data_IF_994402306848
#
_entry.id   IF_994402306848
#
_cell.length_a   1.000
_cell.length_b   1.000
_cell.length_c   1.000
_cell.angle_alpha   90.00
_cell.angle_beta   90.00
_cell.angle_gamma   90.00
#
_symmetry.space_group_name_H-M   'P 1'
#
loop_
_entity.id
_entity.type
_entity.pdbx_description
1 polymer ?
#
# COMPACT_ATOMS: atom_id res chain seq x y z
N UNK A 1 2.90 7.71 -26.01
CA UNK A 1 3.30 7.94 -25.31
C UNK A 1 4.45 8.55 -25.20
N UNK A 2 5.50 9.91 -24.88
CA UNK A 2 6.39 10.11 -25.19
C UNK A 2 7.23 9.81 -23.40
N UNK A 3 6.13 9.73 -22.46
CA UNK A 3 6.41 9.42 -21.32
C UNK A 3 7.02 8.36 -21.08
N UNK A 4 8.26 7.72 -20.11
CA UNK A 4 8.39 6.82 -19.63
C UNK A 4 7.90 5.68 -18.37
N UNK A 5 7.25 4.88 -18.08
CA UNK A 5 6.24 4.83 -16.90
C UNK A 5 7.18 4.54 -16.01
N UNK A 6 8.13 5.29 -14.83
CA UNK A 6 7.96 4.97 -13.59
C UNK A 6 7.19 4.74 -12.62
N UNK A 7 5.86 4.50 -13.05
CA UNK A 7 4.62 4.47 -12.02
C UNK A 7 4.21 2.80 -12.05
N UNK A 8 2.96 2.24 -11.80
CA UNK A 8 2.13 1.32 -12.05
C UNK A 8 1.29 1.14 -13.59
N UNK A 9 1.31 0.04 -14.21
CA UNK A 9 1.71 -1.24 -13.75
C UNK A 9 2.77 -1.75 -14.01
N UNK A 10 2.87 -2.82 -13.51
CA UNK A 10 4.12 -3.47 -14.04
C UNK A 10 4.85 -3.85 -14.99
N UNK A 11 3.53 -4.19 -16.05
CA UNK A 11 4.01 -4.44 -17.40
C UNK A 11 4.85 -3.17 -18.48
N UNK A 12 4.80 -2.08 -17.68
CA UNK A 12 5.63 -0.55 -17.96
C UNK A 12 5.50 -0.50 -19.46
N UNK A 13 3.74 -0.81 -19.86
CA UNK A 13 3.15 -0.88 -21.81
C UNK A 13 4.30 -1.16 -22.55
N UNK A 14 5.35 -2.12 -21.79
CA UNK A 14 6.49 -3.06 -22.34
C UNK A 14 5.59 -4.23 -22.85
N UNK A 15 6.03 -4.25 -24.17
CA UNK A 15 5.40 -5.92 -25.00
C UNK A 15 5.96 -6.79 -25.20
N UNK A 16 7.25 -6.43 -24.56
CA UNK A 16 8.23 -7.76 -24.67
C UNK A 16 8.01 -9.03 -22.95
N UNK A 17 7.44 -7.60 -22.10
CA UNK A 17 7.35 -8.01 -20.79
C UNK A 17 5.79 -8.58 -20.46
N UNK A 18 4.58 -8.51 -22.05
CA UNK A 18 3.55 -8.97 -21.45
C UNK A 18 2.84 -10.26 -22.33
N UNK A 19 2.19 -10.79 -22.16
CA UNK A 19 1.68 -11.95 -22.96
C UNK A 19 0.57 -11.23 -23.85
N UNK A 20 0.45 -11.52 -24.87
CA UNK A 20 -0.32 -11.36 -25.94
C UNK A 20 -1.30 -10.51 -25.96
N UNK A 21 -1.49 -9.06 -27.27
CA UNK A 21 -2.70 -8.41 -27.24
C UNK A 21 -3.60 -8.69 -26.95
N UNK A 22 -4.64 -8.31 -25.84
CA UNK A 22 -6.19 -8.73 -25.31
C UNK A 22 -7.20 -7.34 -26.35
N UNK A 23 -7.69 -8.07 -26.76
CA UNK A 23 -8.64 -7.68 -27.86
C UNK A 23 -10.34 -7.82 -27.69
N UNK A 24 -11.45 -7.30 -27.61
CA UNK A 24 -12.47 -7.26 -27.76
C UNK A 24 -13.15 -8.51 -27.32
N UNK A 25 -12.87 -9.64 -28.87
CA UNK A 25 -13.08 -10.68 -28.95
C UNK A 25 -12.78 -12.05 -28.35
N UNK A 26 -11.87 -11.88 -27.71
CA UNK A 26 -11.17 -12.48 -26.42
C UNK A 26 -12.13 -12.22 -25.21
N UNK A 27 -12.57 -11.26 -24.44
CA UNK A 27 -13.88 -10.53 -23.67
C UNK A 27 -14.34 -11.50 -23.86
N UNK A 28 -15.01 -12.68 -22.78
CA UNK A 28 -16.04 -13.41 -22.77
C UNK A 28 -16.72 -13.59 -21.11
N UNK A 29 -18.07 -14.39 -21.12
CA UNK A 29 -18.07 -14.42 -19.73
C UNK A 29 -18.08 -16.17 -19.13
N UNK A 30 -18.98 -16.08 -18.32
CA UNK A 30 -18.93 -17.88 -17.94
C UNK A 30 -19.86 -18.44 -18.61
N UNK A 31 -18.99 -19.03 -19.86
CA UNK A 31 -19.81 -19.93 -21.17
C UNK A 31 -19.07 -21.40 -21.00
N UNK A 32 -20.06 -22.00 -21.29
CA UNK A 32 -19.31 -23.69 -21.13
C UNK A 32 -17.80 -23.42 -21.64
N UNK A 33 -16.57 -24.17 -20.72
CA UNK A 33 -15.31 -24.94 -21.39
C UNK A 33 -14.97 -23.94 -20.30
N UNK A 34 -15.25 -22.71 -19.55
CA UNK A 34 -14.39 -21.20 -18.90
C UNK A 34 -14.69 -21.33 -17.74
N UNK A 35 -15.21 -22.18 -17.12
CA UNK A 35 -15.31 -22.22 -15.76
C UNK A 35 -16.02 -20.79 -14.83
N UNK A 36 -16.28 -21.01 -13.85
CA UNK A 36 -16.44 -19.76 -13.10
C UNK A 36 -15.91 -19.25 -11.99
N UNK A 37 -15.46 -17.70 -11.57
CA UNK A 37 -14.53 -17.57 -10.78
C UNK A 37 -14.79 -17.94 -9.34
N UNK A 38 -16.20 -17.80 -9.08
CA UNK A 38 -16.81 -17.95 -7.93
C UNK A 38 -17.16 -19.35 -6.62
N UNK A 39 -17.28 -19.92 -8.59
CA UNK A 39 -17.21 -21.53 -8.07
C UNK A 39 -16.46 -22.35 -8.93
N UNK A 40 -15.15 -22.67 -8.84
CA UNK A 40 -14.21 -22.98 -9.88
C UNK A 40 -13.65 -24.01 -9.95
N UNK A 41 -14.00 -24.91 -10.96
CA UNK A 41 -13.89 -26.29 -10.50
C UNK A 41 -12.90 -26.46 -12.19
N UNK A 42 -12.74 -26.15 -13.21
CA UNK A 42 -11.64 -26.27 -14.32
C UNK A 42 -11.04 -25.48 -14.67
N UNK A 43 -10.25 -24.82 -15.42
CA UNK A 43 -9.39 -24.13 -16.03
C UNK A 43 -8.99 -22.89 -14.75
N UNK A 44 -10.00 -22.23 -14.10
CA UNK A 44 -10.04 -21.24 -13.36
C UNK A 44 -9.35 -21.81 -11.66
N UNK A 45 -9.57 -23.22 -11.17
CA UNK A 45 -9.41 -23.66 -10.38
C UNK A 45 -8.00 -24.08 -10.51
N UNK A 46 -7.37 -24.44 -11.86
CA UNK A 46 -6.35 -24.58 -11.97
C UNK A 46 -5.13 -23.40 -12.07
N UNK A 47 -5.98 -22.36 -12.63
CA UNK A 47 -5.29 -21.70 -12.55
C UNK A 47 -4.65 -20.91 -11.29
N UNK A 48 -5.57 -20.82 -10.30
CA UNK A 48 -5.52 -20.50 -9.00
C UNK A 48 -4.39 -21.60 -8.00
N UNK A 49 -4.72 -22.71 -8.71
CA UNK A 49 -3.66 -23.82 -8.04
C UNK A 49 -2.33 -23.74 -8.39
N UNK A 50 -2.10 -23.41 -9.86
CA UNK A 50 -0.91 -23.59 -10.48
C UNK A 50 -0.50 -22.01 -9.73
N UNK A 51 -0.66 -21.09 -9.38
CA UNK A 51 0.07 -19.56 -8.83
C UNK A 51 0.03 -20.18 -7.36
N UNK A 52 -0.76 -20.64 -6.51
CA UNK A 52 -0.46 -21.16 -5.42
C UNK A 52 1.18 -22.16 -5.04
N UNK A 53 0.76 -22.62 -6.39
CA UNK A 53 2.38 -23.97 -6.22
C UNK A 53 3.06 -23.05 -6.29
N UNK A 54 3.44 -22.04 -7.84
CA UNK A 54 4.74 -21.35 -7.70
C UNK A 54 4.87 -20.54 -6.78
N UNK A 55 4.06 -19.61 -5.79
CA UNK A 55 4.51 -18.88 -4.79
C UNK A 55 4.47 -19.71 -3.13
N UNK A 56 4.63 -21.36 -3.18
CA UNK A 56 4.77 -22.32 -2.33
C UNK A 56 3.50 -22.25 -1.43
N UNK A 57 2.61 -21.59 -1.51
CA UNK A 57 1.32 -21.21 -0.83
C UNK A 57 -0.21 -22.21 -0.80
N UNK A 58 -0.47 -22.74 0.46
CA UNK A 58 -1.69 -23.36 0.59
C UNK A 58 -2.56 -23.14 -0.48
N UNK A 59 -2.92 -21.85 -0.76
CA UNK A 59 -4.31 -21.63 -1.73
C UNK A 59 -4.16 -20.64 -2.10
N UNK A 60 -4.82 -20.28 -3.29
CA UNK A 60 -4.52 -18.96 -3.93
C UNK A 60 -5.87 -18.40 -4.87
N UNK A 61 -6.59 -17.03 -4.19
CA UNK A 61 -7.82 -17.08 -4.73
C UNK A 61 -7.46 -15.69 -6.03
N UNK A 62 -7.79 -15.49 -7.53
CA UNK A 62 -7.57 -14.74 -8.28
C UNK A 62 -8.47 -13.57 -7.78
N UNK A 63 -8.36 -12.32 -7.51
CA UNK A 63 -8.93 -10.94 -7.65
C UNK A 63 -9.14 -9.98 -8.72
N UNK A 64 -10.27 -10.08 -9.78
CA UNK A 64 -10.37 -9.07 -10.63
C UNK A 64 -10.70 -7.35 -10.31
N UNK A 65 -10.96 -7.42 -8.82
CA UNK A 65 -11.11 -6.20 -8.16
C UNK A 65 -10.41 -5.61 -7.40
N UNK A 66 -8.98 -5.83 -7.67
CA UNK A 66 -7.89 -5.21 -6.98
C UNK A 66 -7.54 -6.10 -5.34
N UNK A 67 -6.20 -5.31 -5.20
CA UNK A 67 -6.05 -6.21 -3.79
C UNK A 67 -7.16 -5.48 -2.65
N UNK A 68 -7.97 -4.49 -3.13
CA UNK A 68 -8.91 -3.76 -2.18
C UNK A 68 -10.21 -4.73 -2.29
N UNK A 69 -10.77 -5.48 -3.22
CA UNK A 69 -11.38 -6.74 -2.82
C UNK A 69 -10.98 -8.04 -1.91
N UNK A 70 -9.79 -8.13 -1.74
CA UNK A 70 -8.80 -9.30 -1.26
C UNK A 70 -8.76 -8.64 0.16
N UNK A 71 -8.49 -7.59 0.65
CA UNK A 71 -8.40 -6.76 1.88
C UNK A 71 -9.11 -6.68 2.45
N UNK A 72 -10.91 -6.61 2.06
CA UNK A 72 -12.24 -6.67 2.33
C UNK A 72 -12.38 -7.88 2.35
N UNK A 73 -12.04 -9.03 1.94
CA UNK A 73 -12.32 -10.38 2.38
C UNK A 73 -11.41 -10.52 2.92
N UNK A 74 -10.07 -10.77 3.37
CA UNK A 74 -9.34 -11.29 4.23
C UNK A 74 -9.89 -10.39 5.76
N UNK A 75 -10.32 -9.45 5.69
CA UNK A 75 -10.58 -8.67 6.93
C UNK A 75 -11.76 -9.37 7.66
N UNK A 76 -12.76 -9.33 6.54
CA UNK A 76 -13.97 -10.08 7.03
C UNK A 76 -14.21 -11.38 7.28
N UNK A 77 -13.27 -12.18 7.04
CA UNK A 77 -13.04 -13.51 7.42
C UNK A 77 -12.30 -13.80 8.79
N UNK A 78 -11.60 -13.09 8.49
CA UNK A 78 -10.71 -13.15 9.92
C UNK A 78 -11.52 -12.70 11.26
N UNK A 79 -12.37 -11.48 10.92
CA UNK A 79 -12.69 -11.01 11.73
C UNK A 79 -14.24 -10.89 12.12
N UNK A 80 -14.82 -11.21 13.46
CA UNK A 80 -16.36 -11.33 13.53
C UNK A 80 -16.19 -10.16 13.35
N UNK A 81 -18.57 -9.67 12.87
CA UNK A 81 -18.82 -8.84 12.82
C UNK A 81 -18.98 -7.67 14.04
N UNK A 82 -18.29 -6.38 14.22
CA UNK A 82 -18.38 -5.87 15.81
C UNK A 82 -16.85 -6.28 16.70
N UNK A 83 -16.07 -7.27 15.78
CA UNK A 83 -15.17 -7.76 16.74
C UNK A 83 -13.84 -6.85 16.66
N UNK A 84 -12.96 -7.02 17.36
CA UNK A 84 -11.78 -6.50 17.20
C UNK A 84 -10.46 -6.48 16.59
N UNK A 85 -10.11 -5.61 16.07
CA UNK A 85 -8.81 -5.69 14.90
C UNK A 85 -7.44 -4.91 15.58
N UNK A 86 -6.38 -5.51 15.59
CA UNK A 86 -5.09 -4.85 15.61
C UNK A 86 -4.66 -3.93 14.06
N UNK A 87 -4.64 -2.86 13.51
CA UNK A 87 -4.15 -2.61 12.43
C UNK A 87 -2.79 -1.21 12.16
N UNK A 88 -2.34 -1.75 11.36
CA UNK A 88 -1.55 -0.68 11.53
C UNK A 88 -1.90 0.67 10.58
N UNK A 89 -1.54 1.89 11.31
CA UNK A 89 -2.01 3.35 10.94
C UNK A 89 -1.75 3.37 9.38
N UNK A 90 -0.71 3.03 8.88
CA UNK A 90 -0.29 3.61 7.75
C UNK A 90 -0.82 2.29 6.60
N UNK A 91 -1.79 1.47 7.53
CA UNK A 91 -2.50 0.96 6.01
C UNK A 91 -3.47 1.42 5.02
N UNK A 92 -3.37 0.84 3.69
CA UNK A 92 -4.52 1.39 2.23
C UNK A 92 -6.18 1.11 3.07
N UNK A 93 -6.39 2.50 2.43
CA UNK A 93 -8.00 3.10 2.74
C UNK A 93 -8.86 1.96 2.70
N UNK A 94 -8.91 0.50 1.88
CA UNK A 94 -9.61 -0.57 1.84
C UNK A 94 -9.50 -1.18 3.25
N UNK A 95 -8.62 -1.08 4.08
CA UNK A 95 -8.73 -1.59 5.31
C UNK A 95 -9.59 -1.15 6.48
N UNK A 96 -9.81 0.22 6.46
CA UNK A 96 -10.70 0.94 7.01
C UNK A 96 -11.93 0.76 6.09
N UNK A 97 -12.26 0.37 5.05
CA UNK A 97 -13.58 0.30 4.54
C UNK A 97 -13.79 -1.31 4.71
N UNK A 98 -13.02 -1.98 5.09
CA UNK A 98 -13.46 -3.12 6.07
C UNK A 98 -13.71 -3.22 6.88
N UNK A 99 -13.03 -2.19 7.83
CA UNK A 99 -13.88 -1.96 9.59
C UNK A 99 -14.97 -0.98 9.63
N UNK A 100 -15.34 -0.63 8.62
CA UNK A 100 -16.94 -0.33 8.23
C UNK A 100 -17.56 -0.99 7.99
N UNK A 101 -17.59 -1.32 6.70
CA UNK A 101 -18.24 -2.35 6.89
C UNK A 101 -18.73 -3.55 7.62
N UNK A 102 -17.81 -4.16 8.16
CA UNK A 102 -17.96 -5.32 9.64
C UNK A 102 -18.23 -4.00 10.47
N UNK A 103 -18.39 -3.40 11.04
CA UNK A 103 -18.58 -2.36 12.12
C UNK A 103 -17.53 -2.71 13.14
N UNK A 104 -16.01 -2.85 12.83
CA UNK A 104 -15.31 -3.32 13.64
C UNK A 104 -15.15 -2.26 14.95
N UNK A 105 -14.14 -2.64 15.90
CA UNK A 105 -13.47 -2.04 16.53
C UNK A 105 -11.66 -2.07 16.68
N UNK A 106 -11.16 -1.15 15.22
CA UNK A 106 -10.28 -0.96 15.21
C UNK A 106 -8.76 -0.62 16.84
N UNK A 107 -7.67 -1.32 17.09
CA UNK A 107 -6.57 -0.78 17.71
C UNK A 107 -5.84 -0.40 16.62
N UNK A 108 -5.48 0.87 16.60
CA UNK A 108 -4.49 1.32 15.76
C UNK A 108 -2.64 1.09 16.33
N UNK A 109 -2.04 0.90 15.62
CA UNK A 109 -0.53 0.61 15.73
C UNK A 109 0.08 1.79 14.98
N UNK A 110 0.91 2.65 15.32
CA UNK A 110 1.53 3.39 14.62
C UNK A 110 3.22 3.06 14.00
N UNK A 111 3.31 2.95 12.65
CA UNK A 111 4.71 2.74 12.14
C UNK A 111 5.49 4.03 13.35
N UNK A 112 6.98 3.12 13.01
CA UNK A 112 7.96 4.63 13.25
C UNK A 112 8.09 5.60 11.59
N UNK A 113 7.96 6.51 11.92
CA UNK A 113 8.39 8.18 11.03
C UNK A 113 9.73 7.92 11.00
N UNK A 114 9.99 8.71 9.85
CA UNK A 114 11.59 9.00 9.70
C UNK A 114 11.35 10.78 9.34
N UNK A 115 11.60 11.45 10.42
CA UNK A 115 10.52 12.82 9.84
C UNK A 115 11.89 13.61 9.46
N UNK A 116 13.36 13.58 8.98
CA UNK A 116 13.83 14.03 8.05
C UNK A 116 13.80 13.41 6.68
N UNK A 117 13.17 12.20 5.95
CA UNK A 117 12.63 11.83 4.93
C UNK A 117 11.17 12.06 4.92
N UNK A 118 10.87 12.50 5.93
CA UNK A 118 8.79 11.87 6.16
C UNK A 118 8.33 10.66 5.36
N UNK A 119 8.91 9.54 5.81
CA UNK A 119 8.50 8.46 5.32
C UNK A 119 7.99 7.41 6.43
N UNK A 120 7.53 6.77 6.39
CA UNK A 120 6.86 5.58 7.49
C UNK A 120 8.16 4.64 7.52
N UNK A 121 8.46 4.34 8.53
CA UNK A 121 9.12 2.98 9.01
C UNK A 121 8.14 1.38 8.74
N UNK A 122 8.36 0.73 9.73
CA UNK A 122 8.25 -0.27 9.44
C UNK A 122 7.58 -0.73 11.01
N UNK A 123 6.80 -1.71 11.56
CA UNK A 123 6.30 -2.43 12.86
C UNK A 123 7.14 -2.98 13.54
N UNK A 124 7.55 -2.76 15.07
CA UNK A 124 8.20 -3.82 15.85
C UNK A 124 7.64 -5.05 16.36
N UNK A 125 7.98 -6.03 16.65
CA UNK A 125 7.71 -7.03 16.97
C UNK A 125 7.39 -6.73 18.24
N UNK A 126 8.27 -6.50 19.17
CA UNK A 126 7.95 -5.47 20.23
C UNK A 126 6.61 -4.90 21.15
N UNK A 127 6.19 -4.00 19.98
CA UNK A 127 5.14 -3.20 20.09
C UNK A 127 4.04 -3.98 19.76
N UNK A 128 4.00 -4.58 18.97
CA UNK A 128 2.68 -5.66 18.44
C UNK A 128 2.51 -6.39 19.84
N UNK A 129 3.90 -7.28 20.22
CA UNK A 129 3.33 -7.68 21.72
C UNK A 129 2.91 -7.04 22.50
N UNK A 130 3.74 -5.74 22.96
CA UNK A 130 2.57 -5.01 23.97
C UNK A 130 1.05 -4.68 23.25
N UNK A 131 0.58 -4.46 22.46
CA UNK A 131 -0.27 -4.05 21.81
C UNK A 131 -1.54 -5.51 21.97
N UNK A 132 -0.76 -6.46 21.52
CA UNK A 132 -2.07 -7.75 21.84
C UNK A 132 -1.85 -8.09 23.10
N UNK A 133 -1.11 -8.34 24.31
CA UNK A 133 -1.11 -7.88 25.72
C UNK A 133 -1.93 -7.31 26.50
N UNK A 134 -2.16 -5.83 26.14
CA UNK A 134 -3.40 -4.81 26.30
C UNK A 134 -4.51 -5.13 25.88
N UNK A 135 -4.91 -5.78 24.68
CA UNK A 135 -6.00 -6.17 23.94
C UNK A 135 -6.31 -7.56 23.61
N UNK A 136 -6.57 -8.22 24.69
CA UNK A 136 -6.63 -9.75 24.78
C UNK A 136 -7.59 -10.60 23.73
N UNK A 137 -8.61 -9.20 23.35
CA UNK A 137 -9.66 -9.89 22.33
C UNK A 137 -9.47 -9.19 20.53
N UNK A 138 -8.49 -9.08 20.74
CA UNK A 138 -8.10 -8.98 19.22
C UNK A 138 -7.98 -9.87 18.40
N UNK A 139 -8.66 -10.11 17.36
CA UNK A 139 -9.42 -11.71 16.33
C UNK A 139 -8.22 -11.69 15.32
N UNK A 140 -7.25 -10.61 14.64
CA UNK A 140 -6.39 -10.24 13.68
C UNK A 140 -5.46 -9.55 13.79
N UNK A 141 -4.37 -9.11 13.38
CA UNK A 141 -3.18 -7.76 13.27
C UNK A 141 -3.09 -7.98 11.59
N UNK A 142 -3.34 -6.84 11.28
CA UNK A 142 -3.25 -6.70 9.67
C UNK A 142 -1.93 -5.30 9.67
N UNK A 143 -1.00 -5.42 8.58
CA UNK A 143 -0.22 -4.84 8.18
C UNK A 143 0.12 -4.49 7.00
N UNK A 144 0.84 -3.71 6.56
CA UNK A 144 1.63 -3.55 4.89
C UNK A 144 2.54 -3.21 5.05
N UNK A 145 3.39 -4.33 4.36
CA UNK A 145 4.85 -4.43 4.45
C UNK A 145 5.07 -5.14 2.60
N UNK A 146 5.54 -4.80 1.61
CA UNK A 146 6.59 -3.63 2.09
C UNK A 146 5.23 -2.46 2.07
N UNK A 147 6.64 -1.26 2.86
CA UNK A 147 5.05 -0.06 2.41
C UNK A 147 5.24 0.58 1.23
N UNK A 148 4.35 1.72 1.64
CA UNK A 148 4.60 1.86 -0.14
C UNK A 148 5.65 2.94 -0.77
N UNK A 149 7.21 3.17 0.52
CA UNK A 149 8.08 3.80 -0.08
C UNK A 149 8.83 2.74 0.37
N UNK A 150 8.75 1.03 0.50
CA UNK A 150 9.49 0.21 0.37
C UNK A 150 10.24 -0.27 1.44
N UNK A 151 9.80 0.13 2.73
CA UNK A 151 10.03 -0.28 4.16
C UNK A 151 9.63 -1.41 4.32
N UNK A 152 10.29 -2.83 4.70
CA UNK A 152 9.79 -3.98 4.82
C UNK A 152 10.27 -4.01 6.83
N UNK A 153 9.01 -4.92 7.34
CA UNK A 153 8.93 -5.56 8.89
C UNK A 153 9.48 -6.10 9.24
N UNK A 154 9.90 -6.67 10.01
CA UNK A 154 10.18 -8.20 10.82
C UNK A 154 9.14 -9.11 10.94
N UNK A 155 8.66 -9.37 9.41
CA UNK A 155 7.20 -10.45 9.54
C UNK A 155 7.66 -11.36 9.87
N UNK A 156 9.00 -12.36 10.18
CA UNK A 156 8.98 -13.65 10.84
C UNK A 156 8.59 -13.04 12.57
N UNK A 157 8.94 -12.68 12.86
CA UNK A 157 9.48 -12.27 14.41
C UNK A 157 7.93 -11.85 14.66
N UNK A 158 7.10 -11.08 14.06
CA UNK A 158 5.82 -10.63 14.23
C UNK A 158 4.94 -11.80 14.07
N UNK A 159 5.05 -12.76 12.78
CA UNK A 159 4.04 -13.87 12.90
C UNK A 159 4.30 -14.90 13.80
N UNK A 160 5.29 -14.59 14.50
CA UNK A 160 6.05 -15.81 15.61
C UNK A 160 5.17 -15.14 17.36
N UNK A 161 5.36 -13.71 17.47
CA UNK A 161 4.44 -12.88 17.99
C UNK A 161 2.99 -13.48 18.44
N UNK A 162 2.14 -13.23 16.93
CA UNK A 162 1.03 -13.06 16.64
C UNK A 162 0.68 -14.63 16.83
N UNK A 163 0.90 -15.33 16.59
CA UNK A 163 0.51 -16.57 16.91
C UNK A 163 0.79 -17.21 18.34
N UNK A 164 1.49 -16.50 19.35
CA UNK A 164 1.55 -17.10 20.97
C UNK A 164 0.05 -16.59 20.84
N UNK A 165 -0.42 -15.18 20.54
CA UNK A 165 -1.92 -15.04 20.71
C UNK A 165 -3.01 -16.05 19.65
N UNK A 166 -3.11 -16.91 19.34
CA UNK A 166 -3.71 -17.61 18.66
C UNK A 166 -4.41 -17.31 17.42
N UNK A 167 -4.47 -15.90 17.21
CA UNK A 167 -4.71 -15.16 16.09
C UNK A 167 -3.83 -14.67 14.58
N UNK A 168 -4.83 -14.60 13.24
CA UNK A 168 -4.12 -14.53 12.22
C UNK A 168 -3.49 -13.41 12.06
N UNK A 169 -2.08 -13.28 10.77
CA UNK A 169 -1.23 -12.64 10.37
C UNK A 169 -1.59 -11.93 9.23
N UNK A 170 -2.35 -11.03 8.63
CA UNK A 170 -2.99 -10.42 7.60
C UNK A 170 -1.44 -9.48 6.83
N UNK A 171 -1.14 -10.06 5.61
CA UNK A 171 -0.37 -8.81 5.65
C UNK A 171 -0.29 -8.26 3.94
N UNK A 172 -0.61 -7.33 3.50
CA UNK A 172 -0.81 -6.45 2.77
C UNK A 172 0.33 -5.93 2.18
N UNK A 173 0.79 -6.59 1.22
CA UNK A 173 2.02 -7.29 0.22
C UNK A 173 1.63 -6.76 -1.17
N UNK A 174 0.95 -5.65 -1.26
CA UNK A 174 0.00 -5.01 -2.61
C UNK A 174 1.37 -4.64 -3.49
N UNK A 175 2.51 -4.29 -3.09
CA UNK A 175 3.59 -3.88 -3.84
C UNK A 175 4.49 -4.90 -3.69
N UNK A 176 4.27 -5.87 -3.54
CA UNK A 176 5.57 -7.37 -2.77
C UNK A 176 5.08 -8.25 -3.85
N UNK A 177 4.32 -8.29 -5.02
CA UNK A 177 4.23 -9.30 -5.85
C UNK A 177 5.68 -10.13 -6.28
N UNK A 178 6.79 -9.37 -6.85
CA UNK A 178 7.98 -9.62 -7.37
C UNK A 178 8.78 -10.03 -6.44
N UNK A 179 8.92 -9.85 -4.97
CA UNK A 179 9.49 -10.58 -4.19
C UNK A 179 10.01 -12.01 -4.18
N UNK A 180 9.18 -12.39 -4.53
CA UNK A 180 9.39 -14.11 -4.70
C UNK A 180 10.64 -14.49 -5.98
N UNK A 181 10.70 -13.83 -6.39
CA UNK A 181 11.63 -14.43 -7.83
C UNK A 181 12.66 -14.28 -8.11
N UNK A 182 13.31 -13.21 -6.87
CA UNK A 182 15.01 -12.78 -6.91
C UNK A 182 14.89 -12.81 -5.42
N UNK A 183 16.51 -13.28 -5.23
CA UNK A 183 16.64 -12.96 -3.82
C UNK A 183 17.66 -11.27 -3.60
N UNK A 184 17.77 -10.64 -4.80
CA UNK A 184 17.83 -8.92 -4.61
C UNK A 184 16.56 -8.31 -3.56
N UNK A 185 15.54 -9.19 -3.48
CA UNK A 185 14.70 -8.49 -3.02
C UNK A 185 14.08 -9.43 -1.80
N UNK A 186 13.60 -8.41 -0.68
CA UNK A 186 13.15 -8.87 0.73
C UNK A 186 12.18 -10.41 0.35
N UNK A 187 12.43 -10.96 1.25
CA UNK A 187 11.86 -12.67 1.32
C UNK A 187 10.20 -11.66 1.38
N UNK A 188 9.61 -12.42 0.87
CA UNK A 188 7.81 -12.48 0.96
C UNK A 188 7.39 -13.08 2.58
N UNK A 189 6.21 -12.05 2.99
CA UNK A 189 5.44 -12.45 4.17
C UNK A 189 4.63 -13.77 3.86
N UNK A 190 4.66 -14.11 2.53
CA UNK A 190 4.39 -15.66 2.30
C UNK A 190 5.13 -16.83 2.70
N UNK A 191 6.57 -16.37 2.78
CA UNK A 191 7.28 -17.51 3.16
C UNK A 191 8.17 -17.50 4.39
N UNK A 192 7.15 -15.88 5.32
CA UNK A 192 7.81 -15.63 7.12
C UNK A 192 6.62 -16.02 7.10
N UNK A 193 5.77 -16.56 7.55
CA UNK A 193 5.42 -17.24 8.42
C UNK A 193 3.70 -16.27 8.53
N UNK A 194 3.02 -15.26 7.55
CA UNK A 194 1.48 -14.53 7.49
C UNK A 194 0.75 -15.74 7.04
N UNK A 195 -0.13 -15.70 7.49
CA UNK A 195 -1.48 -16.37 7.21
C UNK A 195 -2.33 -15.94 5.87
N UNK A 196 -2.23 -15.07 5.45
CA UNK A 196 -3.48 -14.36 4.71
C UNK A 196 -2.00 -13.21 4.13
N UNK A 197 -1.82 -13.14 2.95
CA UNK A 197 -1.08 -12.22 2.06
C UNK A 197 -2.00 -11.87 0.76
N UNK A 198 -1.96 -10.73 0.81
CA UNK A 198 -2.39 -9.96 -0.59
C UNK A 198 -1.00 -9.46 -1.08
N UNK A 199 -1.30 -9.28 -2.74
CA UNK A 199 -0.71 -9.64 -3.80
C UNK A 199 -1.39 -8.59 -4.98
N UNK A 200 -0.76 -6.89 -5.50
CA UNK A 200 -1.57 -6.93 -6.55
C UNK A 200 -0.30 -7.12 -8.03
N UNK A 201 -0.68 -8.13 -8.76
CA UNK A 201 0.41 -8.43 -10.10
C UNK A 201 0.83 -7.22 -10.47
N UNK A 202 -0.40 -6.69 -10.95
CA UNK A 202 0.09 -5.13 -11.80
C UNK A 202 0.38 -3.83 -11.60
N UNK A 203 1.20 -4.26 -9.98
CA UNK A 203 1.85 -3.01 -9.51
C UNK A 203 3.25 -3.54 -10.04
N UNK A 204 3.44 -4.60 -10.01
CA UNK A 204 5.24 -5.20 -10.17
C UNK A 204 4.96 -5.86 -10.73
N UNK A 205 4.39 -7.04 -11.57
CA UNK A 205 4.59 -7.75 -12.68
C UNK A 205 3.84 -7.08 -13.83
N UNK A 206 3.75 -8.11 -14.94
CA UNK A 206 3.45 -7.54 -16.08
C UNK A 206 1.97 -8.48 -16.30
N UNK A 207 1.27 -8.00 -15.73
CA UNK A 207 -0.39 -8.14 -15.38
C UNK A 207 -1.55 -6.87 -15.69
N UNK A 208 -2.01 -7.01 -16.14
CA UNK A 208 -3.46 -6.13 -16.73
C UNK A 208 -3.54 -5.64 -14.98
N UNK A 209 -3.63 -3.59 -14.92
CA UNK A 209 -4.39 -3.21 -14.04
C UNK A 209 -5.68 -3.88 -13.09
N UNK A 210 -5.49 -3.88 -12.07
CA UNK A 210 -6.85 -4.39 -11.16
C UNK A 210 -6.65 -5.33 -10.88
N UNK A 211 -5.44 -6.29 -11.11
CA UNK A 211 -5.64 -7.95 -10.58
C UNK A 211 -4.89 -8.11 -10.12
N UNK A 212 -4.88 -8.53 -8.91
CA UNK A 212 -4.12 -9.12 -7.77
C UNK A 212 -4.28 -10.55 -6.55
N UNK A 213 -4.12 -11.08 -6.12
CA UNK A 213 -4.11 -12.63 -5.48
C UNK A 213 -4.24 -12.48 -4.26
N UNK A 214 -4.99 -13.22 -3.43
CA UNK A 214 -4.95 -13.36 -1.51
C UNK A 214 -4.74 -14.59 -1.56
N UNK A 215 -3.73 -15.08 -1.09
CA UNK A 215 -2.59 -15.84 -0.74
C UNK A 215 -3.44 -16.99 0.46
N UNK A 216 -3.61 -18.24 0.80
CA UNK A 216 -3.75 -18.64 1.87
C UNK A 216 -2.11 -19.45 2.32
N UNK A 217 -1.49 -18.99 3.49
CA UNK A 217 -0.51 -19.47 3.73
C UNK A 217 -0.68 -20.29 4.65
N UNK A 218 -1.07 -20.28 6.09
CA UNK A 218 -1.06 -21.24 7.18
C UNK A 218 -2.95 -22.17 7.00
N UNK A 219 -3.42 -23.34 7.98
CA UNK A 219 -4.56 -23.16 8.42
C UNK A 219 -5.13 -22.41 9.37
N UNK A 220 -4.35 -21.24 9.87
CA UNK A 220 -5.29 -20.28 10.87
C UNK A 220 -5.63 -19.37 9.67
N UNK A 221 -6.07 -19.22 8.76
CA UNK A 221 -6.96 -18.93 7.62
C UNK A 221 -7.75 -19.74 7.10
N UNK A 222 -9.48 -19.39 7.71
CA UNK A 222 -10.47 -19.70 7.21
C UNK A 222 -10.81 -19.70 5.58
N UNK A 223 -10.97 -21.17 4.81
CA UNK A 223 -10.85 -20.87 3.32
C UNK A 223 -12.34 -20.89 3.08
N UNK A 224 -13.30 -21.15 3.69
CA UNK A 224 -14.75 -21.41 3.49
C UNK A 224 -15.00 -19.50 3.48
N UNK A 225 -14.62 -19.08 4.60
CA UNK A 225 -15.04 -17.90 4.93
C UNK A 225 -14.34 -16.74 4.01
N UNK A 226 -13.05 -16.66 3.49
CA UNK A 226 -11.95 -16.14 2.73
C UNK A 226 -12.78 -16.43 1.18
N UNK A 227 -13.50 -17.60 0.70
CA UNK A 227 -14.07 -17.69 -0.44
C UNK A 227 -15.48 -16.96 -0.60
N UNK A 228 -16.19 -17.20 0.80
CA UNK A 228 -17.34 -16.70 1.02
C UNK A 228 -16.90 -15.15 0.80
N UNK A 229 -16.44 -14.34 1.33
CA UNK A 229 -16.25 -12.80 1.26
C UNK A 229 -15.46 -12.32 -0.26
N UNK A 230 -14.43 -13.13 -0.81
CA UNK A 230 -14.15 -13.27 -2.23
C UNK A 230 -15.52 -12.95 -3.45
N UNK A 231 -16.25 -14.06 -3.08
CA UNK A 231 -17.42 -14.30 -4.19
C UNK A 231 -18.55 -12.86 -3.94
N UNK A 232 -18.60 -12.00 -2.51
CA UNK A 232 -19.63 -11.35 -1.88
C UNK A 232 -18.77 -9.46 -2.09
N UNK A 233 -17.41 -9.53 -2.56
CA UNK A 233 -16.82 -8.41 -2.63
C UNK A 233 -16.23 -7.93 -4.32
N UNK A 234 -16.55 -9.23 -4.95
CA UNK A 234 -15.68 -8.86 -6.43
C UNK A 234 -17.34 -8.87 -6.54
N UNK A 235 -17.28 -9.10 -8.18
CA UNK A 235 -18.39 -8.46 -9.51
C UNK A 235 -18.76 -10.12 -9.64
N UNK A 236 -20.32 -10.29 -9.99
CA UNK A 236 -20.53 -11.39 -10.35
C UNK A 236 -20.40 -11.78 -11.80
N UNK A 237 -19.78 -10.92 -12.76
CA UNK A 237 -19.11 -11.20 -14.51
C UNK A 237 -17.75 -10.79 -13.87
N UNK A 238 -16.79 -11.37 -13.37
CA UNK A 238 -15.54 -10.87 -13.40
C UNK A 238 -14.60 -11.38 -14.95
N UNK A 239 -13.94 -10.44 -14.79
CA UNK A 239 -13.07 -10.01 -16.35
C UNK A 239 -12.19 -11.20 -16.94
N UNK A 240 -12.97 -12.24 -17.82
CA UNK A 240 -11.90 -13.20 -18.68
C UNK A 240 -10.32 -12.40 -18.97
N UNK A 241 -10.50 -11.42 -19.11
CA UNK A 241 -9.69 -10.86 -19.74
C UNK A 241 -8.70 -10.67 -18.69
N UNK A 242 -8.86 -10.09 -17.50
CA UNK A 242 -8.26 -9.74 -16.24
C UNK A 242 -7.52 -11.05 -15.82
N UNK A 243 -8.58 -12.33 -15.90
CA UNK A 243 -7.80 -13.59 -15.55
C UNK A 243 -6.98 -14.40 -16.32
N UNK A 244 -7.00 -14.14 -17.28
CA UNK A 244 -6.43 -14.39 -18.89
C UNK A 244 -4.62 -13.53 -18.48
N UNK A 245 -5.16 -12.71 -18.20
CA UNK A 245 -3.66 -11.32 -18.27
C UNK A 245 -2.94 -12.44 -16.80
N UNK A 246 -3.33 -12.49 -15.38
CA UNK A 246 -2.87 -13.36 -14.26
C UNK A 246 -2.24 -14.62 -14.82
N UNK A 247 -2.94 -15.39 -15.59
CA UNK A 247 -2.53 -17.03 -15.87
C UNK A 247 -1.38 -16.66 -17.10
N UNK A 248 -1.59 -16.09 -17.79
CA UNK A 248 -0.26 -15.40 -19.06
C UNK A 248 0.69 -15.15 -18.04
N UNK A 249 0.62 -14.22 -17.16
CA UNK A 249 1.52 -13.69 -16.47
C UNK A 249 2.45 -14.43 -15.49
N UNK A 250 1.72 -15.46 -14.84
CA UNK A 250 2.07 -16.65 -14.36
C UNK A 250 3.21 -17.65 -15.07
N UNK A 251 2.76 -18.24 -16.33
CA UNK A 251 2.84 -18.80 -17.18
C UNK A 251 4.38 -18.84 -17.99
N UNK A 252 4.42 -16.85 -18.14
CA UNK A 252 5.33 -15.96 -18.87
C UNK A 252 6.85 -16.04 -17.82
N UNK A 253 6.60 -15.87 -16.80
CA UNK A 253 6.91 -15.98 -15.47
C UNK A 253 7.74 -17.60 -15.39
N UNK A 254 6.98 -18.32 -15.30
CA UNK A 254 7.48 -19.72 -15.01
C UNK A 254 8.31 -20.18 -15.74
N UNK A 255 8.42 -19.76 -17.18
CA UNK A 255 9.22 -20.07 -18.37
C UNK A 255 10.20 -18.92 -18.81
N UNK A 256 10.26 -18.04 -18.47
CA UNK A 256 11.42 -17.17 -18.96
C UNK A 256 11.39 -16.08 -17.49
N UNK A 257 11.10 -16.35 -16.06
CA UNK A 257 11.24 -15.48 -15.20
C UNK A 257 12.56 -15.32 -14.13
N UNK A 258 13.19 -16.48 -14.39
CA UNK A 258 14.98 -16.60 -13.75
C UNK A 258 15.45 -15.86 -14.82
N UNK A 259 15.36 -15.27 -16.29
CA UNK A 259 16.10 -14.72 -17.14
C UNK A 259 15.90 -13.02 -17.03
N UNK A 260 14.25 -12.95 -16.78
CA UNK A 260 13.79 -11.58 -17.21
C UNK A 260 13.77 -11.00 -15.55
N UNK A 261 14.26 -11.68 -14.18
CA UNK A 261 14.41 -10.77 -12.97
C UNK A 261 16.00 -11.17 -13.06
N UNK A 262 16.73 -11.78 -13.78
CA UNK A 262 18.50 -11.61 -13.79
C UNK A 262 18.51 -10.55 -14.51
N UNK A 263 17.83 -10.04 -15.40
CA UNK A 263 17.83 -8.50 -16.69
C UNK A 263 17.93 -7.40 -15.79
N UNK A 264 16.69 -7.41 -15.02
CA UNK A 264 15.79 -6.52 -13.77
C UNK A 264 16.94 -6.07 -13.35
N UNK A 265 17.32 -7.11 -12.07
CA UNK A 265 18.01 -6.95 -10.84
C UNK A 265 19.66 -6.75 -11.28
N UNK A 266 19.85 -6.95 -12.35
CA UNK A 266 21.43 -6.50 -12.93
C UNK A 266 20.99 -5.23 -13.81
N UNK A 267 20.11 -4.68 -14.17
CA UNK A 267 19.66 -3.38 -14.42
C UNK A 267 19.72 -2.31 -13.80
N UNK A 268 19.13 -2.71 -12.79
CA UNK A 268 18.17 -1.59 -11.27
C UNK A 268 19.33 -1.48 -10.64
N UNK A 269 20.50 -3.19 -10.32
CA UNK A 269 21.61 -2.86 -9.59
C UNK A 269 22.63 -1.89 -10.44
N UNK A 270 22.45 -1.46 -11.23
CA UNK A 270 23.66 -0.87 -12.52
C UNK A 270 23.05 0.88 -12.00
N UNK A 271 21.97 0.90 -12.26
CA UNK A 271 21.15 2.19 -11.96
C UNK A 271 21.25 2.78 -10.45
N UNK A 272 20.84 1.63 -10.17
CA UNK A 272 21.46 2.19 -8.31
C UNK A 272 22.74 2.87 -8.01
N UNK A 273 23.70 2.10 -8.58
CA UNK A 273 24.94 2.05 -8.47
C UNK A 273 25.98 3.45 -9.01
N UNK A 274 25.28 3.72 -10.24
CA UNK A 274 25.14 4.95 -10.81
C UNK A 274 24.79 6.56 -10.15
N UNK A 275 23.46 6.37 -9.80
CA UNK A 275 22.08 6.92 -8.60
C UNK A 275 23.19 7.07 -7.58
N UNK A 276 23.83 6.46 -6.86
CA UNK A 276 24.86 6.55 -5.57
C UNK A 276 25.62 7.51 -5.24
N UNK A 277 26.23 8.24 -6.58
CA UNK A 277 27.16 8.80 -6.80
C UNK A 277 26.53 10.50 -6.62
N UNK A 278 25.72 10.83 -6.91
CA UNK A 278 24.76 12.15 -6.43
C UNK A 278 25.10 12.49 -5.90
N UNK A 279 25.63 13.74 -5.23
CA UNK A 279 25.93 13.97 -4.18
C UNK A 279 24.59 15.15 -3.42
N UNK A 280 23.86 15.25 -4.12
CA UNK A 280 22.75 16.56 -3.74
C UNK A 280 21.25 16.02 -3.82
N UNK A 281 20.95 15.38 -4.22
CA UNK A 281 20.18 14.20 -4.77
C UNK A 281 19.90 12.93 -4.24
N UNK A 282 19.77 12.34 -3.17
CA UNK A 282 20.17 11.24 -2.69
C UNK A 282 19.14 9.70 -2.41
N UNK A 283 20.06 9.19 -3.80
CA UNK A 283 19.07 7.78 -3.79
C UNK A 283 18.83 7.03 -2.57
N UNK A 284 17.89 7.06 -1.74
CA UNK A 284 17.70 6.01 -0.35
C UNK A 284 17.63 4.93 -0.44
N UNK A 285 18.65 4.49 0.55
CA UNK A 285 19.26 3.12 1.12
C UNK A 285 18.25 2.82 2.53
N UNK A 286 17.84 1.43 2.31
CA UNK A 286 17.62 1.23 3.60
C UNK A 286 18.04 1.50 4.81
N UNK A 287 19.41 1.40 4.64
CA UNK A 287 20.36 1.83 6.20
C UNK A 287 20.53 3.32 6.35
N UNK A 288 19.91 4.16 5.17
CA UNK A 288 19.61 5.61 5.73
C UNK A 288 18.47 6.25 6.18
N UNK A 289 17.70 5.17 6.36
CA UNK A 289 15.84 5.11 7.08
C UNK A 289 16.39 5.55 8.28
N UNK A 290 16.02 6.41 9.12
CA UNK A 290 16.30 5.82 10.59
C UNK A 290 15.03 5.57 11.79
N UNK A 291 15.22 4.82 12.58
CA UNK A 291 13.36 4.33 13.40
C UNK A 291 14.06 2.96 13.72
N UNK A 292 13.39 2.53 14.33
CA UNK A 292 12.80 1.00 14.50
C UNK A 292 11.92 0.52 13.65
N UNK A 293 12.03 -0.88 13.52
CA UNK A 293 11.13 -1.70 13.14
C UNK A 293 11.70 -2.08 11.57
N UNK A 294 12.48 -1.26 11.04
CA UNK A 294 12.67 -1.48 9.65
C UNK A 294 14.00 -2.74 9.68
N UNK A 295 13.08 -3.87 8.88
CA UNK A 295 14.04 -5.16 8.90
C UNK A 295 14.66 -5.01 7.50
N UNK A 296 14.03 -4.87 6.28
CA UNK A 296 14.85 -4.68 5.40
C UNK A 296 14.20 -3.42 4.28
N UNK A 297 14.58 -3.46 3.27
CA UNK A 297 14.28 -2.68 2.17
C UNK A 297 14.07 -3.06 0.73
N UNK A 298 12.71 -3.08 0.38
CA UNK A 298 12.43 -3.26 -1.36
C UNK A 298 13.37 -2.21 -2.30
N UNK A 299 14.07 -2.70 -3.20
CA UNK A 299 14.96 -2.05 -3.89
C UNK A 299 14.77 -1.75 -5.20
N UNK A 300 13.97 -2.10 -5.63
CA UNK A 300 12.26 -1.88 -6.60
C UNK A 300 11.98 -0.56 -6.47
N UNK A 301 11.67 0.47 -5.24
CA UNK A 301 11.65 1.03 -4.99
C UNK A 301 12.73 2.37 -5.12
N UNK A 302 12.51 3.44 -6.28
CA UNK A 302 13.42 4.22 -5.94
C UNK A 302 13.13 5.36 -5.95
N UNK A 303 13.90 5.80 -4.59
CA UNK A 303 13.42 6.92 -3.66
C UNK A 303 14.27 8.11 -3.56
N UNK A 304 13.53 9.07 -4.62
CA UNK A 304 14.90 9.96 -4.53
C UNK A 304 14.68 11.17 -3.46
N UNK A 305 15.82 11.20 -2.66
CA UNK A 305 15.29 12.40 -1.17
C UNK A 305 15.94 13.88 -1.89
N UNK A 306 15.20 15.08 -2.09
CA UNK A 306 15.53 15.67 -2.03
C UNK A 306 16.12 16.96 -0.46
N UNK A 307 16.09 16.85 0.12
CA UNK A 307 16.67 17.13 1.46
C UNK A 307 17.58 18.07 1.49
N UNK A 308 18.17 18.80 2.01
CA UNK A 308 19.24 19.95 1.66
C UNK A 308 19.17 20.60 0.60
N UNK A 309 18.67 20.05 -0.28
CA UNK A 309 18.47 20.98 -1.87
C UNK A 309 17.96 22.16 -2.09
N UNK A 310 18.06 22.83 -2.87
CA UNK A 310 17.07 24.11 -3.54
C UNK A 310 16.04 23.72 -4.14
N UNK A 311 15.57 22.47 -4.82
CA UNK A 311 13.76 22.06 -5.12
C UNK A 311 13.65 21.01 -3.52
N UNK A 312 12.16 20.79 -4.19
CA UNK A 312 11.58 20.03 -3.42
C UNK A 312 11.18 18.87 -4.32
N UNK A 313 10.79 17.78 -3.59
CA UNK A 313 10.10 16.58 -4.60
C UNK A 313 9.02 16.88 -5.20
N UNK A 314 7.91 17.91 -5.12
CA UNK A 314 7.04 18.36 -6.44
C UNK A 314 7.69 19.18 -7.66
N UNK A 315 8.62 19.73 -6.78
CA UNK A 315 9.26 20.48 -8.35
C UNK A 315 10.59 19.94 -9.05
N UNK A 316 10.73 18.55 -8.41
CA UNK A 316 11.68 17.55 -8.57
C UNK A 316 10.92 16.73 -9.75
N UNK A 317 9.42 15.87 -9.33
CA UNK A 317 8.31 15.37 -10.25
C UNK A 317 8.46 16.48 -11.34
N UNK A 318 8.32 17.54 -11.20
CA UNK A 318 7.61 18.44 -12.93
C UNK A 318 8.51 18.63 -13.79
N UNK A 319 10.02 18.58 -13.29
CA UNK A 319 11.53 18.85 -14.19
C UNK A 319 11.56 17.45 -14.86
N UNK A 320 11.09 16.50 -13.90
CA UNK A 320 11.23 15.46 -14.75
C UNK A 320 10.63 15.05 -15.62
N UNK A 321 9.42 15.10 -14.89
CA UNK A 321 7.86 15.59 -15.71
C UNK A 321 8.47 16.32 -17.74
N UNK A 322 8.40 17.26 -16.85
CA UNK A 322 8.21 17.94 -18.29
C UNK A 322 9.53 18.01 -19.68
N UNK A 323 10.50 18.65 -18.61
CA UNK A 323 11.59 18.46 -19.33
C UNK A 323 12.68 17.04 -19.77
N UNK A 324 12.37 15.83 -19.28
CA UNK A 324 13.16 14.39 -19.28
C UNK A 324 11.65 13.55 -19.62
N UNK A 325 10.51 13.54 -19.70
CA UNK A 325 9.48 13.16 -20.12
C UNK A 325 9.33 11.60 -19.30
N UNK A 326 9.71 11.56 -17.98
CA UNK A 326 10.01 10.99 -16.99
C UNK A 326 8.50 10.70 -16.13
N UNK A 327 7.49 9.88 -15.72
CA UNK A 327 6.41 10.03 -14.84
C UNK A 327 7.04 9.08 -13.68
N UNK A 328 7.08 9.61 -12.69
CA UNK A 328 7.49 8.84 -11.26
C UNK A 328 6.15 8.44 -10.82
N UNK A 329 5.99 7.61 -9.70
CA UNK A 329 4.93 7.07 -9.00
C UNK A 329 4.00 8.44 -8.95
N UNK A 330 5.41 8.67 -7.41
CA UNK A 330 4.60 10.06 -6.68
C UNK A 330 5.73 10.74 -6.03
N UNK A 331 4.80 12.38 -5.75
CA UNK A 331 5.97 13.14 -5.25
C UNK A 331 5.31 13.51 -4.10
N UNK A 332 6.38 13.62 -2.41
CA UNK A 332 5.98 14.22 -1.20
C UNK A 332 6.79 15.54 -1.33
N UNK A 333 7.01 15.82 -0.39
CA UNK A 333 7.48 17.58 0.13
C UNK A 333 9.40 17.23 -0.29
N UNK A 334 9.77 16.29 0.73
CA UNK A 334 11.05 16.04 0.50
C UNK A 334 11.62 14.53 -0.29
N UNK A 335 10.63 14.30 -1.35
CA UNK A 335 11.16 13.36 -1.86
C UNK A 335 10.39 13.03 -3.44
N UNK A 336 10.76 12.26 -4.72
CA UNK A 336 10.31 11.64 -5.27
C UNK A 336 10.33 9.83 -5.47
N UNK A 337 9.70 9.28 -5.89
CA UNK A 337 9.68 7.92 -5.68
C UNK A 337 8.93 7.42 -7.31
N UNK A 338 9.89 6.62 -7.41
CA UNK A 338 9.68 5.79 -8.91
C UNK A 338 9.47 4.27 -8.20
N UNK A 339 8.83 3.40 -9.58
CA UNK A 339 8.58 2.03 -8.72
C UNK A 339 9.69 1.39 -10.09
N UNK A 340 10.39 0.32 -10.05
CA UNK A 340 10.62 -0.20 -10.92
C UNK A 340 10.31 -1.49 -10.87
N UNK A 341 10.41 -2.12 -12.12
CA UNK A 341 9.76 -3.77 -12.37
C UNK A 341 9.80 -4.35 -13.14
N UNK A 342 10.16 -5.70 -13.37
CA UNK A 342 10.43 -6.68 -14.65
C UNK A 342 10.43 -6.03 -15.92
N UNK A 343 9.21 -5.03 -15.70
CA UNK A 343 9.02 -4.57 -17.65
C UNK A 343 9.51 -3.32 -17.38
N UNK A 344 10.71 -3.02 -17.06
CA UNK A 344 11.61 -2.07 -17.33
C UNK A 344 12.50 -1.99 -18.10
N UNK A 345 13.35 -1.30 -19.20
CA UNK A 345 14.31 -1.60 -19.87
C UNK A 345 15.70 -0.77 -19.42
N UNK A 346 16.84 -1.53 -19.59
CA UNK A 346 17.89 -0.86 -19.73
C UNK A 346 18.23 0.94 -20.64
N UNK A 347 17.20 1.20 -21.81
CA UNK A 347 16.95 2.61 -22.22
C UNK A 347 16.38 3.08 -21.17
N UNK A 348 15.12 2.75 -20.35
CA UNK A 348 14.30 3.40 -18.97
C UNK A 348 15.35 3.66 -17.81
N UNK A 349 15.95 2.79 -17.27
CA UNK A 349 17.14 3.17 -16.31
C UNK A 349 18.09 4.18 -17.02
N UNK A 350 18.99 4.22 -18.23
CA UNK A 350 19.78 4.92 -18.31
C UNK A 350 19.41 6.43 -18.69
N UNK A 351 18.17 6.45 -19.03
CA UNK A 351 17.08 7.58 -19.33
C UNK A 351 16.88 8.43 -18.02
N UNK A 352 16.30 8.01 -17.00
CA UNK A 352 16.43 8.14 -15.65
C UNK A 352 17.71 8.32 -14.68
N UNK A 353 18.73 7.67 -15.35
CA UNK A 353 20.14 8.34 -14.52
C UNK A 353 20.53 9.15 -14.60
N UNK A 354 20.68 9.34 -16.61
CA UNK A 354 20.94 11.17 -16.91
C UNK A 354 20.23 11.93 -16.36
N UNK A 355 19.22 11.84 -16.30
CA UNK A 355 18.25 13.24 -15.54
C UNK A 355 18.94 13.37 -14.76
N UNK A 356 18.17 12.22 -13.39
CA UNK A 356 18.56 12.75 -12.11
C UNK A 356 20.53 13.32 -12.07
N UNK A 357 21.04 12.68 -13.03
CA UNK A 357 22.68 13.23 -13.22
C UNK A 357 22.27 14.51 -13.27
N UNK A 358 22.00 14.89 -14.09
CA UNK A 358 21.32 16.03 -14.64
C UNK A 358 21.15 17.38 -14.03
N UNK A 359 19.77 16.85 -13.87
CA UNK A 359 19.63 17.89 -12.23
C UNK A 359 20.78 17.88 -11.09
N UNK A 360 20.93 16.77 -10.42
CA UNK A 360 21.79 16.88 -9.50
C UNK A 360 22.77 17.97 -9.62
N UNK A 361 23.34 18.29 -11.10
CA UNK A 361 24.49 18.67 -11.33
C UNK A 361 24.24 20.05 -11.54
N UNK A 362 23.08 20.78 -11.75
CA UNK A 362 22.47 22.22 -12.21
C UNK A 362 21.83 22.59 -10.97
N UNK A 363 20.83 22.11 -9.70
CA UNK A 363 20.28 22.33 -8.54
C UNK A 363 21.31 22.81 -7.60
N UNK A 364 21.21 23.85 -6.38
CA UNK A 364 21.84 24.12 -5.13
C UNK A 364 21.98 23.22 -3.83
N UNK A 365 22.46 23.22 -3.21
CA UNK A 365 22.68 22.51 -1.97
C UNK A 365 22.33 24.03 -0.95
N UNK A 366 21.54 23.71 -0.07
CA UNK A 366 21.13 24.66 1.01
C UNK A 366 21.39 24.09 2.66
N UNK A 367 21.53 24.86 3.50
CA UNK A 367 21.50 24.21 4.55
C UNK A 367 19.96 23.54 5.54
N UNK A 368 19.93 22.37 5.55
CA UNK A 368 18.93 21.59 6.55
C UNK A 368 18.46 22.00 7.81
N UNK A 369 18.78 23.26 8.27
CA UNK A 369 18.45 23.78 9.18
C UNK A 369 17.24 24.59 9.20
N UNK A 370 17.09 25.55 8.03
CA UNK A 370 16.13 25.97 7.35
C UNK A 370 14.72 25.39 7.58
N UNK A 371 14.83 23.89 6.66
CA UNK A 371 13.65 23.21 6.16
C UNK A 371 13.10 21.96 7.71
N UNK A 372 14.14 22.30 8.82
CA UNK A 372 13.73 21.14 10.12
C UNK A 372 12.16 21.76 10.73
N UNK A 373 11.83 23.22 10.80
CA UNK A 373 10.59 23.59 11.75
C UNK A 373 9.30 22.59 10.87
N UNK A 374 9.17 21.98 9.87
CA UNK A 374 8.11 21.48 9.23
C UNK A 374 7.90 20.17 9.86
N UNK A 375 7.66 19.81 10.67
CA UNK A 375 7.04 18.56 10.84
C UNK A 375 6.06 18.13 10.35
N UNK A 376 5.91 16.83 9.42
CA UNK A 376 4.96 16.10 8.34
C UNK A 376 4.23 14.84 9.69
N UNK A 377 4.81 15.02 10.85
CA UNK A 377 4.31 13.92 11.91
C UNK A 377 3.12 13.48 11.82
N UNK A 378 2.44 12.44 11.57
CA UNK A 378 1.30 12.46 11.68
C UNK A 378 1.08 12.44 12.84
N UNK A 379 0.10 13.42 13.15
CA UNK A 379 -0.16 13.40 14.68
C UNK A 379 -1.18 12.21 15.32
N UNK A 380 -0.39 11.49 16.49
CA UNK A 380 -1.39 10.23 17.23
C UNK A 380 -2.88 11.07 16.99
N UNK A 381 -3.93 10.46 16.40
CA UNK A 381 -5.22 11.04 16.51
C UNK A 381 -5.71 10.06 17.22
N UNK A 382 -6.86 10.80 18.41
CA UNK A 382 -7.61 9.87 19.68
C UNK A 382 -8.65 10.21 19.06
N UNK A 383 -9.07 8.23 19.16
CA UNK A 383 -10.62 7.86 18.43
C UNK A 383 -11.48 7.80 19.38
N UNK A 384 -12.57 8.22 19.19
CA UNK A 384 -13.46 8.73 20.30
C UNK A 384 -15.24 7.69 19.97
N UNK A 385 -15.25 7.44 18.85
CA UNK A 385 -16.13 6.70 17.82
C UNK A 385 -15.29 5.30 17.21
N UNK A 386 -16.26 4.51 16.69
CA UNK A 386 -15.71 3.63 15.49
C UNK A 386 -16.07 4.58 14.54
N UNK A 387 -15.27 3.72 13.09
CA UNK A 387 -15.98 4.05 11.62
C UNK A 387 -17.33 4.21 11.81
N UNK A 388 -18.08 3.46 12.20
CA UNK A 388 -19.36 2.96 11.51
C UNK A 388 -20.26 3.82 12.23
N UNK A 389 -19.94 3.99 13.68
CA UNK A 389 -20.55 4.87 14.34
C UNK A 389 -20.71 6.43 13.95
N UNK A 390 -19.01 7.05 13.65
CA UNK A 390 -18.63 7.94 13.36
C UNK A 390 -19.46 8.58 11.67
N UNK A 391 -19.70 7.46 11.00
CA UNK A 391 -20.19 7.92 9.29
C UNK A 391 -22.20 7.69 9.36
N UNK A 392 -22.17 6.67 10.47
CA UNK A 392 -23.79 6.90 10.42
C UNK A 392 -24.29 7.50 11.46
N UNK A 393 -23.85 8.44 12.21
CA UNK A 393 -24.41 9.16 12.79
C UNK A 393 -24.84 10.81 11.82
N UNK A 394 -25.69 11.23 12.95
CA UNK A 394 -26.16 12.73 12.42
C UNK A 394 -24.88 13.91 12.25
N UNK A 395 -24.57 13.84 11.21
CA UNK A 395 -23.94 14.94 10.36
C UNK A 395 -24.07 16.03 10.48
N UNK A 396 -22.85 17.08 10.74
CA UNK A 396 -22.58 18.55 10.73
C UNK A 396 -21.47 19.01 9.72
N UNK A 397 -21.72 19.51 9.07
CA UNK A 397 -20.81 20.13 8.65
C UNK A 397 -19.91 22.04 8.89
N UNK A 398 -18.81 21.53 9.30
CA UNK A 398 -18.01 23.35 9.65
C UNK A 398 -16.97 23.76 8.79
N UNK A 399 -16.46 24.26 8.91
CA UNK A 399 -15.53 25.34 8.53
C UNK A 399 -14.25 24.43 9.61
N UNK A 400 -13.33 24.25 8.52
CA UNK A 400 -12.06 22.84 9.32
C UNK A 400 -11.60 23.86 10.22
N UNK A 401 -11.56 25.13 10.64
CA UNK A 401 -10.93 25.95 11.98
C UNK A 401 -11.92 25.40 12.54
N UNK A 402 -13.18 25.80 12.69
CA UNK A 402 -14.38 25.56 13.85
C UNK A 402 -14.49 23.90 13.91
N UNK A 403 -13.58 22.85 13.61
CA UNK A 403 -14.51 21.55 13.00
C UNK A 403 -13.02 20.85 14.41
N UNK A 404 -12.11 21.60 14.98
CA UNK A 404 -10.84 21.41 16.16
C UNK A 404 -11.69 21.37 16.90
N UNK A 405 -11.47 19.82 17.61
CA UNK A 405 -11.66 19.11 18.67
C UNK A 405 -13.13 18.20 18.40
N UNK A 406 -14.12 18.26 17.39
CA UNK A 406 -14.85 17.76 17.09
C UNK A 406 -14.81 15.94 16.29
N UNK A 407 -15.66 15.08 16.15
CA UNK A 407 -15.10 13.88 15.89
C UNK A 407 -15.06 14.31 14.37
N UNK A 408 -14.50 13.33 13.26
CA UNK A 408 -14.34 13.54 11.85
C UNK A 408 -15.78 12.47 11.51
N UNK A 409 -16.27 12.81 10.99
CA UNK A 409 -17.46 11.68 9.98
C UNK A 409 -17.45 11.56 8.66
N UNK A 410 -15.96 11.96 8.44
CA UNK A 410 -15.13 11.58 6.97
C UNK A 410 -13.77 11.22 6.92
N UNK A 411 -13.36 10.16 6.08
CA UNK A 411 -12.15 10.23 5.64
C UNK A 411 -11.23 11.40 5.16
N UNK A 412 -10.15 11.54 5.36
CA UNK A 412 -9.27 12.36 4.37
C UNK A 412 -7.79 11.99 4.12
N UNK A 413 -7.24 11.58 2.86
CA UNK A 413 -6.33 10.84 2.26
C UNK A 413 -5.97 12.10 1.28
N UNK A 414 -3.94 11.81 0.77
CA UNK A 414 -3.41 12.22 0.00
C UNK A 414 -3.34 10.76 -0.93
N UNK A 415 -3.69 11.21 -2.36
CA UNK A 415 -3.72 10.07 -3.14
C UNK A 415 -2.51 10.59 -4.43
N UNK A 416 -1.68 9.48 -4.29
CA UNK A 416 -0.98 8.63 -3.96
C UNK A 416 -0.78 8.88 -2.88
N UNK A 417 -0.67 7.84 -1.80
CA UNK A 417 -0.41 6.42 -1.52
C UNK A 417 -2.14 5.98 -1.46
N UNK A 418 -3.06 6.97 -0.80
CA UNK A 418 -4.26 6.36 -0.15
C UNK A 418 -4.40 5.85 1.39
N UNK A 419 -3.27 6.37 2.08
CA UNK A 419 -3.24 6.24 3.54
C UNK A 419 -4.05 7.81 3.91
N UNK A 420 -5.50 6.99 4.97
CA UNK A 420 -5.78 8.23 5.26
C UNK A 420 -4.91 9.19 6.43
N UNK A 421 -4.78 10.94 6.35
CA UNK A 421 -4.47 11.07 7.15
C UNK A 421 -5.68 11.14 8.32
N UNK A 422 -7.01 11.39 8.45
CA UNK A 422 -8.10 11.02 9.39
C UNK A 422 -8.52 10.17 8.83
N UNK A 423 -9.82 9.61 10.13
CA UNK A 423 -10.79 8.40 9.65
C UNK A 423 -11.20 8.76 10.58
N UNK A 424 -12.89 8.26 9.91
CA UNK A 424 -14.22 8.77 10.90
C UNK A 424 -14.31 7.96 12.27
N UNK A 425 -14.48 8.51 13.04
CA UNK A 425 -14.00 8.11 14.57
C UNK A 425 -12.83 9.06 15.14
N UNK A 426 -11.85 9.70 14.38
CA UNK A 426 -10.82 10.42 15.11
C UNK A 426 -11.03 11.56 15.78
N UNK A 427 -10.77 12.27 16.66
CA UNK A 427 -10.76 13.82 16.99
C UNK A 427 -10.04 14.65 16.09
N UNK A 428 -10.86 15.58 15.25
CA UNK A 428 -10.29 16.31 14.80
C UNK A 428 -9.12 17.32 15.79
N UNK A 429 -7.66 17.37 15.12
CA UNK A 429 -7.26 18.55 15.49
C UNK A 429 -6.39 19.69 15.17
N UNK A 430 -6.21 20.69 16.20
CA UNK A 430 -5.37 21.96 15.56
C UNK A 430 -4.28 21.59 13.61
N UNK A 431 -3.41 20.53 14.20
CA UNK A 431 -2.73 19.82 13.41
C UNK A 431 -3.04 19.53 12.01
N UNK A 432 -3.93 18.29 12.27
CA UNK A 432 -4.74 18.21 11.03
C UNK A 432 -5.18 19.13 9.73
N UNK A 433 -5.69 20.22 10.67
CA UNK A 433 -6.33 21.72 10.08
C UNK A 433 -4.81 22.19 9.30
N UNK A 434 -3.71 22.72 10.18
CA UNK A 434 -2.95 23.02 9.29
C UNK A 434 -2.22 22.19 8.39
N UNK A 435 -2.30 20.77 8.41
CA UNK A 435 -1.63 20.01 7.51
C UNK A 435 -2.56 20.18 6.38
N UNK A 436 -3.83 20.19 6.57
CA UNK A 436 -4.82 19.69 4.69
C UNK A 436 -4.39 21.25 4.43
N UNK A 437 -4.12 22.83 4.87
CA UNK A 437 -3.86 23.72 4.48
C UNK A 437 -2.62 23.76 3.24
N UNK A 438 -1.61 22.92 4.76
CA UNK A 438 -0.62 22.97 3.72
C UNK A 438 -0.46 22.25 2.18
N UNK A 439 -1.26 21.26 2.60
CA UNK A 439 -1.09 20.58 0.90
C UNK A 439 -2.09 21.04 0.21
N UNK A 440 -2.80 21.51 0.62
CA UNK A 440 -3.99 22.59 -0.51
C UNK A 440 -3.08 23.59 -1.07
N UNK A 441 -2.07 24.26 -0.22
CA UNK A 441 -1.28 25.37 -0.73
C UNK A 441 0.06 24.76 -1.59
N UNK A 442 0.50 23.89 -1.09
CA UNK A 442 1.13 23.39 -2.70
C UNK A 442 0.76 22.42 -3.31
N UNK A 443 -0.49 23.11 -3.79
CA UNK A 443 -1.61 22.53 -5.21
C UNK A 443 -1.65 20.74 -4.96
N UNK A 444 -1.71 19.67 -3.64
CA UNK A 444 -2.04 18.81 -3.56
C UNK A 444 -3.88 18.64 -3.55
N UNK A 445 -4.12 17.80 -3.52
CA UNK A 445 -5.36 17.39 -3.94
C UNK A 445 -5.79 16.50 -2.49
N UNK A 446 -6.80 17.12 -1.60
CA UNK A 446 -6.93 16.23 -0.43
C UNK A 446 -8.60 15.54 -0.60
N UNK A 447 -8.25 14.02 -0.49
CA UNK A 447 -9.41 13.34 -1.40
C UNK A 447 -9.89 12.93 0.03
N UNK A 448 -11.47 12.57 -0.34
CA UNK A 448 -12.37 11.52 0.78
C UNK A 448 -12.85 12.33 1.54
N UNK A 449 -12.98 14.15 1.59
CA UNK A 449 -14.12 15.01 1.98
C UNK A 449 -14.98 15.34 0.85
N UNK A 450 -16.22 15.48 1.57
CA UNK A 450 -17.75 15.92 0.61
C UNK A 450 -17.37 17.49 0.56
N UNK A 451 -16.74 17.74 0.55
CA UNK A 451 -16.04 19.39 -0.04
C UNK A 451 -14.74 19.35 -0.30
N UNK A 452 -14.73 19.14 -1.93
CA UNK A 452 -13.34 19.38 -2.99
C UNK A 452 -12.62 20.22 -2.47
N UNK A 453 -13.10 21.14 -2.10
CA UNK A 453 -12.01 22.48 -2.09
C UNK A 453 -11.11 22.60 -0.48
N UNK A 454 -11.50 21.18 0.38
CA UNK A 454 -11.15 20.93 1.61
C UNK A 454 -11.19 22.37 2.43
N UNK A 455 -12.26 23.17 2.00
CA UNK A 455 -12.67 24.54 3.23
C UNK A 455 -13.21 24.04 4.23
N UNK A 456 -14.32 22.76 3.80
CA UNK A 456 -15.06 22.37 5.20
C UNK A 456 -14.71 20.51 5.79
N UNK A 457 -15.31 20.22 6.81
CA UNK A 457 -15.46 18.90 7.23
C UNK A 457 -16.75 18.50 8.18
N UNK A 458 -17.24 17.44 7.07
CA UNK A 458 -18.41 16.70 8.04
C UNK A 458 -18.10 16.69 9.39
N UNK A 459 -18.78 16.61 10.49
CA UNK A 459 -18.75 15.59 11.90
C UNK A 459 -19.55 15.13 12.47
N UNK A 460 -19.51 14.49 12.81
CA UNK A 460 -20.38 13.49 14.01
C UNK A 460 -20.54 13.98 15.12
N UNK A 461 -22.06 14.21 14.61
CA UNK A 461 -23.17 14.75 16.50
C UNK A 461 -22.90 13.23 17.04
N UNK A 462 -22.42 13.97 18.66
CA UNK A 462 -22.62 13.35 19.39
C UNK A 462 -23.89 12.92 20.16
N UNK A 463 -24.58 12.00 20.03
CA UNK A 463 -25.56 11.55 20.49
C UNK A 463 -25.25 11.32 22.41
N UNK A 464 -25.96 12.71 22.79
CA UNK A 464 -25.93 12.47 24.39
C UNK A 464 -26.34 11.16 25.60
N UNK A 465 -26.72 10.56 24.87
CA UNK A 465 -27.21 9.01 25.10
C UNK A 465 -26.09 8.07 25.46
N UNK A 466 -25.22 7.84 26.40
CA UNK A 466 -24.55 6.74 27.10
C UNK A 466 -23.08 7.12 26.88
N UNK A 467 -22.82 8.04 28.51
CA UNK A 467 -21.48 8.26 28.92
C UNK A 467 -20.87 6.00 29.23
N UNK A 468 -20.66 5.48 28.68
CA UNK A 468 -19.53 4.29 28.85
C UNK A 468 -18.49 4.82 28.32
N UNK A 469 -17.66 5.41 29.74
CA UNK A 469 -15.76 5.73 29.46
C UNK A 469 -14.91 4.72 28.38
N UNK A 470 -14.90 5.22 27.12
CA UNK A 470 -13.83 5.05 26.73
C UNK A 470 -12.46 5.40 27.14
N UNK A 471 -12.17 4.02 28.17
CA UNK A 471 -10.42 4.69 28.83
C UNK A 471 -9.59 4.48 27.36
N UNK A 472 -8.91 5.47 27.08
CA UNK A 472 -7.65 5.40 26.35
C UNK A 472 -6.85 4.94 27.43
N UNK A 473 -5.49 3.65 26.30
CA UNK A 473 -4.75 2.99 26.94
C UNK A 473 -3.64 3.99 27.27
N UNK A 474 -3.41 3.89 28.42
CA UNK A 474 -2.18 5.25 29.05
C UNK A 474 -0.52 4.48 28.20
N UNK A 475 0.04 6.25 27.93
CA UNK A 475 1.44 6.16 27.25
C UNK A 475 2.17 5.22 27.81
#
# INVERSE_FOLDING_TARGET
>A
SDYYPFHMPGHKRNRASSADDFLFERDITEISGFDNLHHAEGILKEAQEYAAQIYGTKKCFFSVNGSTAALLAAVSASVNKGGKILVARNCHKAVYHAVYLRELQPVYIYPHEDQRLGINGGISPERVERYLEENTDVQAFLLTSPTYDGVVSDIKTIAEVVHRHKIPLIVDEAHGAHLHYSKYFPVSAADLGADIVIQSFHKTLPSMTQTAVLHICSDMADVEKIKRFMGIYQTSSPSYILMASMDACMDKLRKDGQQMFREFTFNLEKARQRLSKCEKIKLIEGSMIEGSGIYDFDRSKLLFSTVGTSVNGHLLHQILRDRYHIEMEMAAEKYVLGIAAVGDTEEGFERLCTAIEEIDAEIQQTDESEESQYHTSHARMTQLMTISQAVDAQQRRYSLKESVGKVSAEFAYLYPPGIPIIVPGEQITGQFVRNVRRYMEQGLEVQGLSDTSAETICVAARNEIGQEEYSPAKE
#
